data_IF_406390050863
#
_entry.id   IF_406390050863
#
_cell.length_a   1.000
_cell.length_b   1.000
_cell.length_c   1.000
_cell.angle_alpha   90.00
_cell.angle_beta   90.00
_cell.angle_gamma   90.00
#
_symmetry.space_group_name_H-M   'P 1'
#
loop_
_entity.id
_entity.type
_entity.pdbx_description
1 polymer ?
#
# COMPACT_ATOMS: atom_id res chain seq x y z
N UNK A 1 -0.17 24.23 11.85
CA UNK A 1 -1.53 23.65 11.38
C UNK A 1 -1.59 22.56 11.38
N UNK A 2 -2.77 21.48 11.82
CA UNK A 2 -2.76 20.56 10.54
C UNK A 2 -3.04 20.21 9.07
N UNK A 3 -2.47 18.50 9.20
CA UNK A 3 -2.82 18.48 7.50
C UNK A 3 -4.16 17.90 7.16
N UNK A 4 -4.70 17.49 8.32
CA UNK A 4 -5.78 16.59 7.88
C UNK A 4 -6.20 16.69 9.80
N UNK A 5 -7.46 16.78 10.02
CA UNK A 5 -7.83 15.98 11.38
C UNK A 5 -9.24 15.10 10.99
N UNK A 6 -9.78 14.78 12.69
CA UNK A 6 -10.44 14.16 12.62
C UNK A 6 -12.45 14.25 11.89
N UNK A 7 -12.28 16.18 11.64
CA UNK A 7 -13.49 17.14 12.10
C UNK A 7 -13.09 16.91 10.00
N UNK A 8 -12.44 16.69 9.48
CA UNK A 8 -12.67 16.87 8.13
C UNK A 8 -13.55 15.57 7.72
N UNK A 9 -13.55 15.34 6.11
CA UNK A 9 -14.36 14.68 5.71
C UNK A 9 -13.35 13.80 4.66
N UNK A 10 -13.30 12.37 4.54
CA UNK A 10 -12.13 11.97 3.96
C UNK A 10 -12.77 11.78 2.03
N UNK A 11 -12.25 11.76 1.25
CA UNK A 11 -12.20 11.45 -0.14
C UNK A 11 -13.44 10.34 -1.13
N UNK A 12 -13.40 9.47 -0.12
CA UNK A 12 -13.91 8.24 -0.03
C UNK A 12 -15.49 8.49 0.80
N UNK A 13 -15.96 9.84 1.25
CA UNK A 13 -16.87 9.90 1.92
C UNK A 13 -16.81 9.98 3.55
N UNK A 14 -17.86 10.17 4.47
CA UNK A 14 -17.53 10.36 5.98
C UNK A 14 -16.06 11.21 6.64
N UNK A 15 -16.42 11.49 7.97
CA UNK A 15 -15.47 12.17 8.36
C UNK A 15 -14.24 10.61 9.35
N UNK A 16 -12.84 11.44 9.09
CA UNK A 16 -11.83 10.56 9.44
C UNK A 16 -12.04 10.20 10.88
N UNK A 17 -11.57 9.43 11.13
CA UNK A 17 -11.69 8.50 12.66
C UNK A 17 -10.21 8.33 13.16
N UNK A 18 -9.40 7.89 12.51
CA UNK A 18 -8.26 7.41 12.69
C UNK A 18 -7.01 7.66 11.73
N UNK A 19 -5.89 7.75 12.43
CA UNK A 19 -5.07 7.82 11.20
C UNK A 19 -3.76 6.82 11.20
N UNK A 20 -3.16 6.01 10.19
CA UNK A 20 -2.58 4.63 10.85
C UNK A 20 -1.20 5.17 9.85
N UNK A 21 -0.26 4.49 8.74
CA UNK A 21 0.91 4.93 8.50
C UNK A 21 0.81 6.37 8.04
N UNK A 22 2.09 6.70 8.11
CA UNK A 22 2.48 8.29 7.88
C UNK A 22 3.93 8.07 7.04
N UNK A 23 4.05 9.09 6.18
CA UNK A 23 5.08 9.20 5.33
C UNK A 23 5.06 10.81 5.07
N UNK A 24 6.51 11.59 4.73
CA UNK A 24 6.38 12.29 3.88
C UNK A 24 7.25 12.56 2.57
N UNK A 25 7.43 13.06 1.71
CA UNK A 25 8.57 12.76 0.85
C UNK A 25 9.28 14.88 1.23
N UNK A 26 10.33 14.87 0.51
CA UNK A 26 11.30 15.98 0.42
C UNK A 26 10.37 17.42 -0.42
N UNK A 27 9.15 16.90 -0.79
CA UNK A 27 8.70 17.69 -1.76
C UNK A 27 7.51 18.45 -0.72
N UNK A 28 7.27 18.05 0.67
CA UNK A 28 6.34 17.91 1.70
C UNK A 28 5.08 17.56 1.11
N UNK A 29 5.04 16.22 0.32
CA UNK A 29 3.93 15.84 0.41
C UNK A 29 3.69 14.52 1.77
N UNK A 30 2.93 14.48 2.15
CA UNK A 30 2.16 13.62 3.44
C UNK A 30 1.79 12.59 3.01
N UNK A 31 1.75 11.44 2.70
CA UNK A 31 0.94 10.08 2.50
C UNK A 31 0.42 9.53 3.89
N UNK A 32 -0.72 9.15 4.24
CA UNK A 32 -1.09 8.18 5.15
C UNK A 32 -2.37 7.81 4.74
N UNK A 33 -2.80 6.21 5.80
CA UNK A 33 -3.58 5.51 5.79
C UNK A 33 -4.79 6.08 6.95
N UNK A 34 -5.60 6.17 6.30
CA UNK A 34 -7.13 6.80 6.93
C UNK A 34 -8.82 5.91 7.64
N UNK A 35 -9.01 5.46 8.47
CA UNK A 35 -9.94 5.29 8.20
C UNK A 35 -10.97 6.00 8.73
N UNK A 36 -12.59 5.62 8.48
CA UNK A 36 -13.52 6.43 8.20
C UNK A 36 -14.94 5.87 8.54
N UNK A 37 -15.50 6.96 9.70
CA UNK A 37 -16.62 6.50 9.73
C UNK A 37 -17.90 7.04 8.71
N UNK A 38 -19.33 6.53 8.86
CA UNK A 38 -20.25 6.99 8.35
C UNK A 38 -20.47 6.33 6.72
N UNK A 39 -18.85 5.65 6.44
CA UNK A 39 -18.65 5.30 4.58
C UNK A 39 -18.53 3.99 4.23
N UNK A 40 -19.05 3.52 3.16
CA UNK A 40 -18.97 2.32 2.50
C UNK A 40 -17.60 1.88 2.53
N UNK A 41 -16.75 2.81 1.84
CA UNK A 41 -14.95 2.49 2.11
C UNK A 41 -14.34 2.77 3.73
N UNK A 42 -13.78 1.31 4.68
CA UNK A 42 -13.52 2.31 6.28
C UNK A 42 -12.40 2.27 6.15
N UNK A 43 -11.71 2.15 5.31
CA UNK A 43 -10.15 2.51 5.02
C UNK A 43 -9.57 2.61 3.78
N UNK A 44 -9.00 3.95 3.69
CA UNK A 44 -7.88 4.17 2.36
C UNK A 44 -6.75 4.84 2.48
N UNK A 45 -5.82 4.48 1.48
CA UNK A 45 -4.46 5.28 1.82
C UNK A 45 -4.50 6.42 0.84
N UNK A 46 -3.86 7.99 1.53
CA UNK A 46 -3.94 8.75 1.11
C UNK A 46 -2.97 9.64 0.87
N UNK A 47 -2.85 10.93 -0.49
CA UNK A 47 -1.48 11.74 -0.09
C UNK A 47 -2.57 13.16 -0.26
N UNK A 48 -1.69 13.68 0.29
CA UNK A 48 -1.98 15.44 0.09
C UNK A 48 -1.63 15.64 -1.52
N UNK A 49 -2.65 16.32 -1.47
CA UNK A 49 -2.50 17.47 -2.81
C UNK A 49 -2.60 18.46 -3.46
N UNK A 50 -2.42 19.11 -4.03
CA UNK A 50 -2.53 21.07 -3.77
C UNK A 50 -3.51 21.46 -3.31
N UNK A 51 -4.89 21.04 -3.37
CA UNK A 51 -5.75 21.55 -2.88
C UNK A 51 -7.28 20.64 -2.35
N UNK A 52 -6.43 19.41 -2.32
CA UNK A 52 -7.29 18.09 -1.49
C UNK A 52 -6.22 16.92 -1.35
N UNK A 53 -7.04 16.03 -0.73
CA UNK A 53 -6.69 14.83 -0.66
C UNK A 53 -6.88 14.11 -2.08
N UNK A 54 -5.74 13.03 -2.24
CA UNK A 54 -6.31 11.98 -3.29
C UNK A 54 -6.04 11.03 -2.55
N UNK A 55 -6.94 9.96 -2.52
CA UNK A 55 -7.12 8.29 -2.66
C UNK A 55 -6.69 7.56 -3.48
N UNK A 56 -5.01 6.99 -2.56
CA UNK A 56 -4.27 6.18 -4.20
C UNK A 56 -5.03 4.79 -4.03
N UNK A 57 -5.32 4.12 -2.99
CA UNK A 57 -6.37 2.47 -2.87
C UNK A 57 -6.64 2.82 -2.10
N UNK A 58 -8.27 1.98 -1.74
CA UNK A 58 -8.94 2.11 -1.10
C UNK A 58 -10.00 0.57 -0.85
N UNK A 59 -10.26 0.70 0.34
CA UNK A 59 -10.79 -1.12 0.82
C UNK A 59 -12.06 -1.31 0.11
N UNK A 60 -12.39 -2.32 -0.49
CA UNK A 60 -13.36 -2.79 -1.25
C UNK A 60 -12.66 -2.77 -3.25
N UNK A 61 -11.22 -2.32 -3.42
CA UNK A 61 -10.84 -2.27 -4.46
C UNK A 61 -10.60 -3.63 -4.99
N UNK A 62 -10.90 -4.05 -6.26
CA UNK A 62 -10.27 -5.45 -6.74
C UNK A 62 -8.97 -5.11 -7.89
N UNK A 63 -8.13 -5.28 -7.38
CA UNK A 63 -6.69 -5.54 -8.89
C UNK A 63 -6.04 -7.05 -8.49
N UNK A 64 -6.18 -7.31 -9.90
CA UNK A 64 -5.43 -8.36 -10.20
C UNK A 64 -6.78 -9.77 -9.52
N UNK A 65 -6.39 -10.64 -8.86
CA UNK A 65 -7.16 -11.20 -8.11
C UNK A 65 -7.35 -10.96 -6.24
N UNK A 66 -6.96 -9.54 -6.03
CA UNK A 66 -7.25 -9.45 -4.70
C UNK A 66 -8.06 -8.28 -4.62
N UNK A 67 -9.07 -8.41 -4.00
CA UNK A 67 -10.32 -7.29 -3.35
C UNK A 67 -9.60 -7.05 -1.87
N UNK A 68 -9.24 -5.25 -1.98
CA UNK A 68 -8.17 -4.91 -0.80
C UNK A 68 -9.11 -4.98 0.33
N UNK A 69 -8.79 -5.23 1.59
CA UNK A 69 -9.13 -5.54 3.04
C UNK A 69 -8.45 -3.94 4.05
N UNK A 70 -7.91 -4.49 4.60
CA UNK A 70 -6.82 -3.34 5.86
C UNK A 70 -5.85 -2.92 5.11
N UNK A 71 -4.91 -2.03 4.99
CA UNK A 71 -3.71 -1.48 4.89
C UNK A 71 -2.64 -1.87 5.39
N UNK A 72 -1.27 -2.68 5.38
CA UNK A 72 -0.05 -3.06 5.96
C UNK A 72 0.84 -2.49 5.24
N UNK A 73 1.88 -2.45 6.39
CA UNK A 73 3.53 -2.17 6.49
C UNK A 73 3.66 -1.13 4.87
N UNK A 74 2.73 -0.60 5.27
CA UNK A 74 2.76 0.61 4.02
C UNK A 74 3.88 1.54 3.76
N UNK A 75 4.89 1.67 2.90
CA UNK A 75 5.99 2.37 2.61
C UNK A 75 5.53 3.35 1.56
N UNK A 76 6.40 4.77 1.49
CA UNK A 76 6.02 5.63 0.28
C UNK A 76 7.05 6.27 -0.18
N UNK A 77 7.37 6.28 -1.07
CA UNK A 77 9.23 7.20 -1.88
C UNK A 77 8.72 8.96 -1.91
N UNK A 78 9.49 9.53 -2.60
CA UNK A 78 9.68 10.76 -2.79
C UNK A 78 8.88 10.79 -4.22
N UNK A 79 8.43 9.78 -5.22
CA UNK A 79 7.23 10.35 -6.17
C UNK A 79 5.82 9.85 -5.77
N UNK A 80 5.59 9.77 -4.39
CA UNK A 80 4.26 9.69 -4.01
C UNK A 80 3.76 8.30 -4.27
N UNK A 81 4.37 7.27 -4.93
CA UNK A 81 4.55 5.75 -4.66
C UNK A 81 4.39 5.12 -3.34
N UNK A 82 3.32 4.42 -3.16
CA UNK A 82 2.97 3.60 -1.74
C UNK A 82 3.39 1.98 -2.45
N UNK A 83 4.25 1.89 -1.44
CA UNK A 83 3.90 0.03 -1.48
C UNK A 83 3.19 -0.21 0.19
N UNK A 84 2.55 -1.39 -0.21
CA UNK A 84 1.71 -2.22 0.60
C UNK A 84 1.66 -3.32 0.41
N UNK A 85 0.61 -4.13 1.39
CA UNK A 85 0.36 -5.50 1.42
C UNK A 85 -1.29 -5.06 2.53
N UNK A 86 -1.65 -6.45 1.88
CA UNK A 86 -3.07 -6.05 2.88
C UNK A 86 -3.03 -7.21 4.31
N UNK A 87 -3.73 -6.47 5.22
CA UNK A 87 -3.76 -7.51 6.37
C UNK A 87 -5.02 -7.98 6.20
N UNK A 88 -6.14 -7.91 7.39
CA UNK A 88 -6.69 -8.90 8.03
C UNK A 88 -8.60 -8.70 6.82
N UNK A 89 -8.75 -10.09 6.89
CA UNK A 89 -8.71 -11.37 7.96
C UNK A 89 -7.45 -12.05 7.69
N UNK A 90 -6.53 -12.48 6.37
CA UNK A 90 -5.73 -12.94 6.26
C UNK A 90 -4.34 -12.01 6.89
N UNK A 91 -4.37 -12.93 8.01
CA UNK A 91 -2.73 -12.28 8.57
C UNK A 91 -1.47 -12.80 7.68
N UNK A 92 -0.98 -13.51 6.84
CA UNK A 92 -0.47 -13.71 5.98
C UNK A 92 -0.64 -12.89 4.58
N UNK A 93 0.15 -11.95 4.33
CA UNK A 93 -0.15 -11.49 3.05
C UNK A 93 0.09 -11.95 2.00
N UNK A 94 -0.19 -11.78 0.73
CA UNK A 94 -0.46 -13.21 -0.88
C UNK A 94 0.06 -12.38 -1.72
N UNK A 95 0.15 -10.63 -1.80
CA UNK A 95 1.08 -9.52 -2.71
C UNK A 95 1.22 -8.26 -2.05
N UNK A 96 2.23 -8.16 -2.81
CA UNK A 96 2.65 -6.46 -2.25
C UNK A 96 2.35 -5.57 -3.50
N UNK A 97 1.68 -4.99 -3.30
CA UNK A 97 1.43 -3.48 -4.47
C UNK A 97 1.90 -2.75 -4.48
N UNK A 98 1.90 -1.97 -5.66
CA UNK A 98 2.25 -0.46 -5.34
C UNK A 98 0.81 0.50 -6.02
N UNK A 99 0.71 1.32 -5.30
CA UNK A 99 -0.79 2.68 -5.27
C UNK A 99 0.33 4.13 -5.91
N UNK A 100 -0.25 4.32 -7.05
CA UNK A 100 0.59 6.02 -7.55
C UNK A 100 -0.67 6.47 -7.65
N UNK A 101 -0.86 8.18 -8.37
CA UNK A 101 -1.33 8.34 -8.49
C UNK A 101 -1.94 8.23 -9.53
N UNK A 102 -1.71 7.35 -10.75
CA UNK A 102 -2.49 6.65 -11.87
C UNK A 102 -3.30 5.12 -11.64
N UNK A 103 -2.81 4.92 -10.55
CA UNK A 103 -3.93 3.49 -9.95
C UNK A 103 -2.81 2.59 -9.37
N UNK A 104 -3.20 1.40 -9.10
CA UNK A 104 -2.68 0.53 -8.55
C UNK A 104 -2.30 -0.81 -9.17
N UNK A 105 -1.03 -1.26 -8.48
CA UNK A 105 -0.91 -2.42 -9.43
C UNK A 105 -0.29 -3.50 -8.38
N UNK A 106 -0.57 -4.99 -9.36
CA UNK A 106 0.69 -5.92 -8.34
C UNK A 106 1.95 -5.85 -8.67
N UNK A 107 2.67 -5.75 -8.01
CA UNK A 107 3.91 -5.72 -7.89
C UNK A 107 5.00 -7.30 -7.84
N UNK A 108 4.31 -8.21 -6.98
CA UNK A 108 4.39 -9.81 -6.66
C UNK A 108 3.16 -10.04 -6.03
N UNK A 109 3.04 -11.16 -6.15
CA UNK A 109 1.79 -12.55 -5.95
C UNK A 109 2.28 -13.73 -5.37
N UNK A 110 1.57 -14.48 -4.24
CA UNK A 110 2.08 -15.84 -4.35
C UNK A 110 1.84 -16.30 -5.12
N UNK A 111 2.52 -17.45 -5.77
CA UNK A 111 2.69 -18.50 -6.85
C UNK A 111 3.74 -17.72 -7.63
N UNK A 112 4.05 -16.05 -8.17
CA UNK A 112 5.01 -15.83 -8.81
C UNK A 112 6.44 -16.82 -8.38
N UNK A 113 7.34 -16.89 -10.06
CA UNK A 113 8.56 -17.26 -9.86
C UNK A 113 9.53 -16.52 -9.03
N UNK A 114 10.28 -17.21 -8.00
CA UNK A 114 11.55 -16.44 -7.19
C UNK A 114 12.56 -17.18 -7.96
N UNK A 115 13.74 -15.85 -7.88
CA UNK A 115 14.99 -16.11 -8.68
C UNK A 115 15.57 -17.84 -8.27
N UNK A 116 15.24 -18.23 -7.08
CA UNK A 116 15.29 -19.79 -6.64
C UNK A 116 15.35 -20.88 -7.54
N UNK A 117 14.35 -20.48 -8.35
CA UNK A 117 13.40 -21.04 -9.01
C UNK A 117 12.24 -21.94 -8.50
N UNK A 118 11.86 -21.56 -7.08
CA UNK A 118 10.55 -21.93 -6.80
C UNK A 118 9.88 -20.58 -7.13
N UNK A 119 9.05 -20.76 -6.44
CA UNK A 119 7.56 -20.04 -6.24
C UNK A 119 7.38 -19.02 -5.20
N UNK A 120 7.10 -18.11 -4.58
CA UNK A 120 6.71 -17.27 -3.38
C UNK A 120 5.56 -17.77 -3.21
N UNK A 121 5.17 -17.75 -1.72
CA UNK A 121 3.77 -18.05 -1.17
C UNK A 121 3.36 -17.25 -0.54
N UNK A 122 4.18 -16.38 0.11
CA UNK A 122 3.75 -15.43 1.61
C UNK A 122 4.81 -14.08 0.95
N UNK A 123 4.18 -12.92 2.09
CA UNK A 123 5.02 -11.52 1.87
C UNK A 123 5.40 -10.78 3.10
N UNK A 124 6.28 -9.93 3.48
CA UNK A 124 5.96 -9.26 4.77
C UNK A 124 6.43 -8.04 4.44
N UNK A 125 7.10 -7.15 5.29
CA UNK A 125 7.36 -5.67 4.84
C UNK A 125 7.94 -5.59 3.66
N UNK A 126 6.96 -4.52 2.53
CA UNK A 126 8.38 -3.73 1.94
C UNK A 126 8.67 -2.60 1.75
N UNK A 127 9.81 -2.06 0.92
CA UNK A 127 10.19 -0.69 1.53
C UNK A 127 10.78 -0.43 -0.28
N UNK A 128 10.05 1.03 -0.68
CA UNK A 128 10.63 1.35 -1.89
C UNK A 128 11.72 2.43 -2.19
N UNK A 129 12.19 2.93 -3.03
CA UNK A 129 13.03 3.91 -3.65
C UNK A 129 12.20 4.89 -4.07
N UNK A 130 13.24 6.04 -4.95
CA UNK A 130 12.22 6.97 -6.08
C UNK A 130 13.11 6.23 -7.30
N UNK A 131 13.91 5.14 -7.55
CA UNK A 131 13.73 4.47 -8.66
C UNK A 131 13.02 4.02 -8.83
N UNK A 132 11.57 3.65 -8.04
CA UNK A 132 10.36 2.36 -7.98
C UNK A 132 10.74 1.35 -7.80
N UNK A 133 11.66 0.95 -7.59
CA UNK A 133 12.51 -0.62 -6.99
C UNK A 133 11.99 -0.74 -5.80
N UNK A 134 11.31 -1.86 -5.20
CA UNK A 134 10.89 -2.11 -4.41
C UNK A 134 11.44 -3.63 -3.70
N UNK A 135 11.97 -3.37 -2.69
CA UNK A 135 12.45 -4.03 -1.62
C UNK A 135 11.58 -4.79 -0.89
N UNK A 136 11.53 -6.19 -0.75
CA UNK A 136 10.68 -6.91 -0.02
C UNK A 136 10.97 -8.21 1.01
N UNK A 137 10.30 -8.62 1.87
CA UNK A 137 10.44 -10.16 2.73
C UNK A 137 9.22 -10.94 2.29
N UNK A 138 10.11 -12.06 1.79
CA UNK A 138 8.70 -13.08 1.28
C UNK A 138 9.57 -14.55 1.75
N UNK A 139 8.44 -15.70 1.70
CA UNK A 139 8.90 -16.75 1.80
C UNK A 139 8.54 -17.21 0.59
N UNK A 140 9.16 -18.87 0.17
CA UNK A 140 8.48 -19.73 -1.22
C UNK A 140 8.43 -20.69 -0.24
N UNK A 141 8.06 -21.44 -1.60
CA UNK A 141 7.51 -22.64 -0.97
C UNK A 141 8.05 -23.55 -0.94
N UNK A 142 9.16 -23.64 -0.45
CA UNK A 142 10.11 -24.98 0.36
C UNK A 142 10.31 -24.18 1.89
N UNK A 143 9.46 -23.30 2.25
CA UNK A 143 9.96 -22.86 3.32
C UNK A 143 11.00 -21.94 3.39
N UNK A 144 11.94 -21.12 2.72
CA UNK A 144 12.81 -20.45 3.00
C UNK A 144 12.46 -18.84 2.90
N UNK A 145 13.36 -18.37 3.50
CA UNK A 145 12.45 -16.52 3.75
C UNK A 145 13.97 -16.23 3.19
N UNK A 146 13.36 -14.72 2.44
CA UNK A 146 14.71 -13.93 1.75
C UNK A 146 13.94 -12.62 1.79
N UNK A 147 15.17 -11.48 1.50
CA UNK A 147 14.86 -10.11 1.52
C UNK A 147 15.16 -10.22 -0.52
N UNK A 148 14.28 -9.70 -0.88
CA UNK A 148 14.00 -9.85 -2.57
C UNK A 148 13.90 -8.06 -3.34
N UNK A 149 14.14 -7.84 -3.90
CA UNK A 149 14.14 -6.81 -5.14
C UNK A 149 13.72 -6.68 -6.24
N UNK A 150 12.38 -6.07 -6.78
CA UNK A 150 11.97 -6.17 -7.60
C UNK A 150 11.56 -4.51 -8.51
N UNK A 151 12.48 -4.90 -9.65
CA UNK A 151 12.41 -3.27 -10.53
C UNK A 151 10.87 -3.65 -11.36
N UNK A 152 9.90 -2.90 -10.81
CA UNK A 152 8.93 -3.13 -11.58
C UNK A 152 9.13 -2.45 -13.03
N UNK A 153 8.27 -2.97 -14.11
CA UNK A 153 8.58 -2.56 -15.28
C UNK A 153 7.72 -1.49 -15.61
N UNK A 154 8.03 -0.55 -16.01
CA UNK A 154 6.66 0.89 -16.82
C UNK A 154 5.53 0.38 -17.23
#
# INVERSE_FOLDING_TARGET
MPVVTTDDDAPVGGPFTEFGMLALTNAGTVGFAGRTARSAVREALYVTGRAALVALAQQGQAVGEATFTTFANAAMNDDEAVVFELGRPDPIPRAVFLATRAGVRVVVAAGDAAPSGRRFRAFGIAAINSRGQVAFVAETDDGRHGIYLATPRR
#
